data_IF_321336557540
#
_entry.id   IF_321336557540
#
_cell.length_a   1.000
_cell.length_b   1.000
_cell.length_c   1.000
_cell.angle_alpha   90.00
_cell.angle_beta   90.00
_cell.angle_gamma   90.00
#
_symmetry.space_group_name_H-M   'P 1'
#
loop_
_entity.id
_entity.type
_entity.pdbx_description
1 polymer ?
#
# COMPACT_ATOMS: atom_id res chain seq x y z
N UNK A 1 -15.99 -12.09 -37.14
CA UNK A 1 -15.60 -10.64 -36.68
C UNK A 1 -16.30 -10.35 -36.07
N UNK A 2 -15.73 -8.70 -35.54
CA UNK A 2 -16.87 -7.96 -34.98
C UNK A 2 -17.44 -7.37 -35.39
N UNK A 3 -18.74 -7.27 -34.47
CA UNK A 3 -20.16 -6.83 -35.40
C UNK A 3 -19.85 -5.10 -35.21
N UNK A 4 -19.77 -4.35 -36.57
CA UNK A 4 -20.00 -3.36 -36.74
C UNK A 4 -20.25 -1.87 -35.85
N UNK A 5 -22.07 -2.63 -35.72
CA UNK A 5 -22.82 -1.96 -34.54
C UNK A 5 -22.40 -1.80 -32.98
N UNK A 6 -21.73 -2.88 -33.14
CA UNK A 6 -21.41 -2.73 -31.29
C UNK A 6 -20.17 -1.90 -31.57
N UNK A 7 -18.84 -1.58 -32.64
CA UNK A 7 -17.73 -0.61 -32.57
C UNK A 7 -18.10 0.76 -32.53
N UNK A 8 -19.49 1.08 -33.51
CA UNK A 8 -19.90 2.22 -33.97
C UNK A 8 -20.81 2.62 -32.80
N UNK A 9 -21.44 2.29 -31.49
CA UNK A 9 -21.75 2.03 -30.44
C UNK A 9 -20.88 2.85 -29.28
N UNK A 10 -19.59 1.76 -29.27
CA UNK A 10 -18.96 2.17 -28.10
C UNK A 10 -18.23 3.72 -28.87
N UNK A 11 -18.10 4.12 -29.98
CA UNK A 11 -17.10 5.01 -30.44
C UNK A 11 -18.08 6.03 -30.24
N UNK A 12 -19.67 6.02 -29.85
CA UNK A 12 -20.22 7.43 -29.88
C UNK A 12 -20.53 7.66 -28.41
N UNK A 13 -20.55 6.23 -27.64
CA UNK A 13 -21.24 6.80 -25.98
C UNK A 13 -19.46 6.41 -25.45
N UNK A 14 -18.69 7.36 -25.50
CA UNK A 14 -17.23 7.39 -24.69
C UNK A 14 -17.21 8.77 -23.97
N UNK A 15 -16.06 9.20 -23.10
CA UNK A 15 -15.92 10.59 -22.11
C UNK A 15 -14.65 10.86 -23.11
N UNK A 16 -14.03 12.01 -23.18
CA UNK A 16 -12.70 12.19 -23.26
C UNK A 16 -11.64 11.76 -23.40
N UNK A 17 -11.78 10.84 -22.85
CA UNK A 17 -10.48 9.97 -22.70
C UNK A 17 -10.54 8.79 -23.32
N UNK A 18 -11.80 8.57 -24.07
CA UNK A 18 -12.19 6.90 -24.57
C UNK A 18 -13.00 5.95 -24.46
N UNK A 19 -13.15 6.21 -22.65
CA UNK A 19 -13.44 5.59 -22.00
C UNK A 19 -14.95 5.45 -22.02
N UNK A 20 -15.33 4.32 -22.19
CA UNK A 20 -16.94 3.73 -22.51
C UNK A 20 -17.97 4.75 -21.63
N UNK A 21 -18.96 4.89 -21.98
CA UNK A 21 -19.58 6.33 -20.77
C UNK A 21 -20.76 6.39 -21.31
N UNK A 22 -21.58 5.17 -20.88
CA UNK A 22 -23.27 4.84 -21.26
C UNK A 22 -24.47 4.60 -20.31
N UNK A 23 -25.34 5.33 -20.62
CA UNK A 23 -26.46 5.40 -19.48
C UNK A 23 -27.14 4.04 -18.92
N UNK A 24 -26.86 3.65 -17.66
CA UNK A 24 -27.77 2.50 -17.31
C UNK A 24 -28.67 1.77 -18.74
N UNK A 25 -29.58 2.93 -18.27
CA UNK A 25 -30.76 2.14 -19.41
C UNK A 25 -30.82 2.23 -21.30
N UNK A 26 -29.70 2.89 -21.20
CA UNK A 26 -29.14 2.39 -22.62
C UNK A 26 -28.23 1.07 -22.84
N UNK A 27 -27.41 1.15 -21.54
CA UNK A 27 -26.42 -0.39 -22.02
C UNK A 27 -27.57 -1.53 -21.54
N UNK A 28 -28.53 -1.48 -20.55
CA UNK A 28 -29.47 -2.55 -20.55
C UNK A 28 -30.59 -2.29 -21.87
N UNK A 29 -30.33 -1.78 -22.05
CA UNK A 29 -31.55 -2.12 -24.13
C UNK A 29 -30.53 -2.42 -25.00
N UNK A 30 -28.88 -1.99 -25.03
CA UNK A 30 -27.78 -2.74 -26.10
C UNK A 30 -28.00 -4.39 -25.23
N UNK A 31 -27.41 -4.38 -24.34
CA UNK A 31 -27.14 -5.58 -24.24
C UNK A 31 -28.16 -6.99 -24.67
N UNK A 32 -29.86 -6.55 -24.47
CA UNK A 32 -30.38 -7.34 -24.72
C UNK A 32 -30.51 -7.63 -26.67
N UNK A 33 -30.02 -6.91 -26.75
CA UNK A 33 -30.18 -6.86 -28.76
C UNK A 33 -28.99 -7.62 -29.52
N UNK A 34 -27.73 -7.61 -28.43
CA UNK A 34 -26.45 -8.42 -29.07
C UNK A 34 -26.05 -9.37 -28.29
N UNK A 35 -25.30 -10.90 -28.27
CA UNK A 35 -24.97 -11.64 -27.94
C UNK A 35 -23.77 -10.87 -27.12
N UNK A 36 -23.42 -11.63 -25.64
CA UNK A 36 -22.70 -11.42 -24.40
C UNK A 36 -21.27 -11.32 -25.14
N UNK A 37 -21.01 -12.49 -26.33
CA UNK A 37 -19.62 -12.52 -25.81
C UNK A 37 -19.22 -11.57 -27.19
N UNK A 38 -19.58 -11.69 -28.24
CA UNK A 38 -19.32 -10.68 -29.20
C UNK A 38 -19.60 -9.14 -28.68
N UNK A 39 -20.23 -8.67 -27.92
CA UNK A 39 -20.11 -7.63 -27.43
C UNK A 39 -18.87 -7.54 -26.35
N UNK A 40 -18.61 -8.58 -25.06
CA UNK A 40 -17.17 -8.79 -24.56
C UNK A 40 -16.38 -8.34 -25.97
N UNK A 41 -15.69 -8.93 -26.83
CA UNK A 41 -14.84 -9.12 -27.95
C UNK A 41 -14.64 -7.34 -28.52
N UNK A 42 -16.01 -7.10 -28.74
CA UNK A 42 -16.15 -5.63 -29.26
C UNK A 42 -15.21 -4.85 -28.61
N UNK A 43 -15.69 -4.82 -26.99
CA UNK A 43 -15.17 -3.69 -25.83
C UNK A 43 -13.49 -4.54 -25.97
N UNK A 44 -13.19 -5.17 -25.45
CA UNK A 44 -11.84 -5.77 -25.31
C UNK A 44 -11.13 -4.97 -27.10
N UNK A 45 -11.43 -5.42 -28.02
CA UNK A 45 -10.65 -4.85 -29.18
C UNK A 45 -11.18 -3.32 -28.83
N UNK A 46 -12.27 -2.84 -28.97
CA UNK A 46 -12.27 -1.01 -28.68
C UNK A 46 -11.33 -0.65 -27.64
N UNK A 47 -11.03 -1.10 -26.56
CA UNK A 47 -9.92 -0.65 -25.61
C UNK A 47 -8.47 -0.50 -26.39
N UNK A 48 -8.29 -1.89 -26.58
CA UNK A 48 -6.87 -2.08 -27.04
C UNK A 48 -6.84 -1.75 -28.60
N UNK A 49 -7.40 -1.97 -29.15
CA UNK A 49 -6.71 -1.15 -30.88
C UNK A 49 -6.79 0.33 -30.67
N UNK A 50 -7.77 1.16 -29.53
CA UNK A 50 -7.96 2.88 -29.33
C UNK A 50 -6.49 3.03 -28.17
N UNK A 51 -5.98 2.22 -27.89
CA UNK A 51 -4.44 2.40 -26.80
C UNK A 51 -5.44 3.33 -25.49
N UNK A 52 -6.53 2.63 -24.97
CA UNK A 52 -7.76 3.36 -24.25
C UNK A 52 -6.75 3.42 -23.16
N UNK A 53 -6.21 4.00 -21.98
CA UNK A 53 -5.66 3.96 -20.84
C UNK A 53 -6.37 3.90 -19.90
N UNK A 54 -5.90 3.19 -18.72
CA UNK A 54 -6.40 2.31 -17.34
C UNK A 54 -7.27 3.23 -16.66
N UNK A 55 -8.43 3.45 -16.83
CA UNK A 55 -9.63 3.87 -15.56
C UNK A 55 -9.59 4.50 -14.76
N UNK A 56 -7.96 4.66 -14.14
CA UNK A 56 -7.54 4.97 -13.29
C UNK A 56 -8.84 6.49 -12.30
N UNK A 57 -8.93 6.95 -10.68
CA UNK A 57 -9.60 7.83 -10.08
C UNK A 57 -9.17 9.51 -10.68
N UNK A 58 -9.90 9.51 -11.43
CA UNK A 58 -8.90 11.03 -11.79
C UNK A 58 -8.93 11.66 -10.32
N UNK A 59 -7.93 12.63 -9.75
CA UNK A 59 -7.82 13.21 -8.48
C UNK A 59 -7.33 14.32 -8.89
N UNK A 60 -8.18 15.95 -8.96
CA UNK A 60 -7.57 16.84 -9.63
C UNK A 60 -6.77 17.92 -8.47
N UNK A 61 -5.24 18.30 -9.24
CA UNK A 61 -4.67 18.98 -8.58
C UNK A 61 -4.88 19.77 -7.17
N UNK A 62 -5.64 20.63 -7.63
CA UNK A 62 -6.18 21.46 -6.34
C UNK A 62 -7.33 20.58 -5.43
N UNK A 63 -7.83 19.60 -5.85
CA UNK A 63 -8.42 19.19 -4.79
C UNK A 63 -7.67 18.05 -3.88
N UNK A 64 -6.67 17.59 -4.52
CA UNK A 64 -5.33 16.88 -3.92
C UNK A 64 -4.27 17.92 -2.91
N UNK A 65 -4.02 18.98 -3.83
CA UNK A 65 -3.87 20.45 -2.62
C UNK A 65 -4.61 20.80 -1.22
N UNK A 66 -5.47 21.03 -1.39
CA UNK A 66 -6.40 21.49 -0.20
C UNK A 66 -6.72 20.06 0.79
N UNK A 67 -6.93 19.22 0.08
CA UNK A 67 -6.72 18.01 1.36
C UNK A 67 -5.71 17.39 2.20
N UNK A 68 -4.36 17.84 1.40
CA UNK A 68 -2.87 17.80 1.39
C UNK A 68 -3.09 18.56 3.16
N UNK A 69 -3.29 19.73 2.51
CA UNK A 69 -2.78 21.10 3.62
C UNK A 69 -4.20 20.97 4.84
N UNK A 70 -5.48 19.98 4.62
CA UNK A 70 -6.30 19.70 5.68
C UNK A 70 -5.76 18.50 6.48
N UNK A 71 -4.94 17.58 5.74
CA UNK A 71 -4.12 16.43 6.22
C UNK A 71 -3.00 16.85 7.40
N UNK A 72 -2.07 17.65 6.79
CA UNK A 72 -1.46 18.33 8.12
C UNK A 72 -1.83 18.91 8.60
N UNK A 73 -2.78 20.30 8.86
CA UNK A 73 -3.74 20.23 10.14
C UNK A 73 -4.11 19.41 10.64
N UNK A 74 -5.13 18.21 10.64
CA UNK A 74 -5.60 17.59 11.34
C UNK A 74 -4.88 16.27 12.52
N UNK A 75 -4.65 16.79 13.71
CA UNK A 75 -4.28 15.51 14.64
C UNK A 75 -4.90 14.11 14.15
N UNK A 76 -3.96 13.32 13.98
CA UNK A 76 -4.40 11.73 13.92
C UNK A 76 -4.47 10.91 15.12
N UNK A 77 -4.18 11.78 16.16
CA UNK A 77 -4.40 11.04 17.51
C UNK A 77 -5.80 10.14 17.78
N UNK A 78 -6.76 10.59 17.84
CA UNK A 78 -8.24 10.20 17.56
C UNK A 78 -7.91 9.20 16.85
N UNK A 79 -7.58 8.67 16.29
CA UNK A 79 -7.79 7.69 15.58
C UNK A 79 -7.07 6.11 16.23
N UNK A 80 -6.72 6.02 17.44
CA UNK A 80 -5.83 5.44 18.51
C UNK A 80 -7.32 4.92 19.22
N UNK A 81 -8.27 3.86 19.36
CA UNK A 81 -9.07 2.95 19.91
C UNK A 81 -8.12 2.07 20.92
N UNK A 82 -8.93 1.45 22.04
CA UNK A 82 -8.64 0.77 22.64
C UNK A 82 -9.72 -0.44 23.17
N UNK A 83 -10.16 -1.23 22.18
CA UNK A 83 -11.64 -1.49 22.13
C UNK A 83 -10.90 -3.33 23.06
N UNK A 84 -12.38 -3.58 23.79
CA UNK A 84 -12.76 -5.25 24.35
C UNK A 84 -12.36 -6.17 23.66
N UNK A 85 -12.49 -5.92 22.68
CA UNK A 85 -12.60 -7.37 21.51
C UNK A 85 -12.00 -7.12 20.57
N UNK A 86 -11.06 -7.74 20.31
CA UNK A 86 -9.92 -7.71 18.52
C UNK A 86 -9.63 -8.92 18.00
N UNK A 87 -9.59 -9.38 16.99
CA UNK A 87 -9.52 -10.56 16.03
C UNK A 87 -8.34 -10.41 15.10
N UNK A 88 -7.54 -11.45 15.05
CA UNK A 88 -6.95 -11.37 13.90
C UNK A 88 -7.28 -12.60 12.93
N UNK A 89 -6.94 -12.47 11.63
CA UNK A 89 -7.39 -14.13 10.96
C UNK A 89 -7.11 -15.28 11.68
N UNK A 90 -8.24 -16.01 11.69
CA UNK A 90 -8.44 -17.33 12.77
C UNK A 90 -7.35 -18.29 12.32
N UNK A 91 -6.50 -18.09 11.23
CA UNK A 91 -5.88 -19.35 10.54
C UNK A 91 -4.15 -18.32 10.92
N UNK A 92 -4.06 -17.55 11.47
CA UNK A 92 -2.62 -16.78 12.47
C UNK A 92 -2.98 -17.29 13.62
N UNK A 93 -1.98 -17.91 13.96
CA UNK A 93 -1.49 -18.56 15.42
C UNK A 93 -0.16 -18.28 15.71
N UNK A 94 -0.37 -16.81 16.49
CA UNK A 94 1.20 -16.59 16.74
C UNK A 94 1.62 -16.89 18.05
N UNK A 95 2.65 -17.62 18.26
CA UNK A 95 3.38 -17.57 19.55
C UNK A 95 2.80 -16.22 20.36
N UNK A 96 3.17 -14.95 19.78
CA UNK A 96 3.14 -13.79 20.51
C UNK A 96 1.75 -13.31 20.36
N UNK A 97 1.04 -13.65 20.64
CA UNK A 97 -0.59 -13.84 20.63
C UNK A 97 -1.23 -12.87 21.35
N UNK A 98 -0.58 -11.72 22.57
CA UNK A 98 -0.78 -10.46 23.49
C UNK A 98 -1.98 -10.05 22.75
N UNK A 99 -2.72 -9.53 23.83
CA UNK A 99 -3.79 -8.16 23.25
C UNK A 99 -2.69 -7.57 22.97
N UNK A 100 -3.38 -6.98 21.58
CA UNK A 100 -2.67 -5.19 20.89
C UNK A 100 -3.12 -4.55 22.03
N UNK A 101 -1.94 -3.59 21.87
CA UNK A 101 -1.81 -2.51 22.79
C UNK A 101 -2.99 -1.52 22.19
N UNK A 102 -3.22 -0.96 21.27
CA UNK A 102 -4.13 -0.73 20.76
C UNK A 102 -4.43 -0.75 19.66
N UNK A 103 -5.68 -0.13 18.77
CA UNK A 103 -6.16 -0.44 17.34
C UNK A 103 -6.27 1.25 16.74
N UNK A 104 -5.35 1.18 15.49
CA UNK A 104 -5.86 2.40 14.81
C UNK A 104 -7.00 2.30 13.60
N UNK A 105 -7.87 3.01 13.77
CA UNK A 105 -9.15 2.73 12.79
C UNK A 105 -8.60 3.53 11.31
N UNK A 106 -8.85 2.66 10.35
CA UNK A 106 -9.00 3.84 9.46
C UNK A 106 -9.51 4.28 8.57
N UNK A 107 -8.70 5.15 8.00
CA UNK A 107 -10.02 6.40 7.03
C UNK A 107 -9.05 5.90 5.45
N UNK A 108 -10.42 5.98 4.65
CA UNK A 108 -9.74 6.47 3.39
C UNK A 108 -9.93 8.16 3.36
N UNK A 109 -10.03 8.95 3.77
CA UNK A 109 -10.28 9.99 3.93
C UNK A 109 -9.29 11.15 3.10
N UNK A 110 -8.04 10.83 3.26
CA UNK A 110 -6.61 10.87 2.86
C UNK A 110 -5.86 9.82 1.97
N UNK A 111 -6.48 8.96 1.40
CA UNK A 111 -5.62 8.61 0.48
C UNK A 111 -5.40 8.75 -0.96
N UNK A 112 -6.22 10.20 -1.51
CA UNK A 112 -6.20 11.08 -2.47
C UNK A 112 -4.47 11.53 -2.77
N UNK A 113 -3.92 11.85 -1.42
CA UNK A 113 -2.96 12.58 -1.36
C UNK A 113 -1.80 11.73 -1.89
N UNK A 114 -1.52 10.44 -1.81
CA UNK A 114 -0.46 9.84 -2.28
C UNK A 114 -0.98 9.07 -3.43
N UNK A 115 -1.96 9.14 -3.74
CA UNK A 115 -2.77 8.17 -5.15
C UNK A 115 -3.11 9.36 -6.08
N UNK A 116 -2.79 10.30 -5.91
CA UNK A 116 -2.21 11.18 -7.21
C UNK A 116 -0.97 11.28 -7.89
N UNK A 117 0.21 10.25 -7.19
CA UNK A 117 1.13 10.69 -7.83
C UNK A 117 1.34 9.00 -8.24
N UNK A 118 0.49 7.87 -7.53
CA UNK A 118 1.46 6.51 -7.32
C UNK A 118 0.08 5.79 -7.81
N UNK A 119 -1.15 6.13 -7.88
CA UNK A 119 -2.42 5.09 -8.32
C UNK A 119 -1.79 4.43 -9.78
N UNK A 120 -1.51 4.84 -10.76
CA UNK A 120 -0.77 4.27 -11.73
C UNK A 120 -0.08 3.19 -11.84
N UNK A 121 1.17 3.38 -10.77
CA UNK A 121 2.21 2.35 -10.28
C UNK A 121 1.35 1.01 -9.62
N UNK A 122 0.39 1.63 -9.21
CA UNK A 122 -0.22 0.65 -8.28
C UNK A 122 -0.90 -0.04 -8.89
N UNK A 123 -1.72 0.26 -10.34
CA UNK A 123 -2.19 -0.34 -11.03
C UNK A 123 -1.13 -1.63 -11.85
N UNK A 124 -0.33 -1.55 -11.89
CA UNK A 124 0.83 -2.31 -12.55
C UNK A 124 1.45 -3.38 -11.65
N UNK A 125 0.92 -3.52 -10.45
CA UNK A 125 0.73 -4.24 -9.55
C UNK A 125 0.30 -5.89 -9.80
N UNK A 126 0.66 -6.88 -10.25
CA UNK A 126 0.22 -8.37 -9.78
C UNK A 126 0.39 -8.78 -8.54
N UNK A 127 -0.20 -10.19 -8.87
CA UNK A 127 0.29 -11.04 -7.50
C UNK A 127 0.71 -12.21 -8.49
N UNK A 128 1.29 -13.53 -7.70
CA UNK A 128 1.79 -14.65 -7.94
C UNK A 128 0.88 -15.20 -8.49
N UNK A 129 -0.38 -15.29 -8.20
CA UNK A 129 -1.44 -15.74 -9.48
C UNK A 129 -2.79 -15.21 -10.46
N UNK A 130 -2.42 -13.88 -10.51
CA UNK A 130 -3.35 -13.05 -11.44
C UNK A 130 -2.03 -11.63 -11.83
N UNK A 131 -2.64 -11.81 -12.85
CA UNK A 131 -1.76 -10.18 -13.76
C UNK A 131 -2.49 -9.00 -13.24
N UNK A 132 -1.68 -7.98 -13.28
CA UNK A 132 -1.66 -6.38 -12.80
C UNK A 132 -3.65 -6.03 -13.67
N UNK A 133 -3.98 -5.26 -13.04
CA UNK A 133 -5.21 -4.24 -13.83
C UNK A 133 -4.83 -4.01 -15.12
N UNK A 134 -3.49 -3.06 -15.14
CA UNK A 134 -2.95 -2.79 -16.05
C UNK A 134 -2.58 -3.68 -17.41
N UNK A 135 -1.63 -4.57 -16.93
CA UNK A 135 -1.53 -5.66 -17.70
C UNK A 135 -2.77 -6.50 -18.62
N UNK A 136 -3.51 -6.95 -18.19
CA UNK A 136 -5.09 -7.37 -18.21
C UNK A 136 -5.79 -6.32 -19.28
N UNK A 137 -5.67 -5.38 -18.86
CA UNK A 137 -6.54 -3.88 -20.02
C UNK A 137 -5.39 -3.71 -21.18
N UNK A 138 -4.64 -3.95 -21.10
CA UNK A 138 -3.91 -3.59 -22.34
C UNK A 138 -3.71 -4.78 -23.37
N UNK A 139 -3.85 -6.36 -23.19
CA UNK A 139 -3.88 -7.56 -23.49
C UNK A 139 -5.35 -7.70 -23.77
N UNK A 140 -5.40 -8.24 -25.53
CA UNK A 140 -6.83 -8.22 -25.68
C UNK A 140 -6.99 -9.78 -25.08
N UNK A 141 -6.45 -10.75 -25.32
CA UNK A 141 -6.88 -11.79 -25.05
C UNK A 141 -7.10 -12.38 -23.32
N UNK A 142 -6.71 -11.64 -23.17
CA UNK A 142 -6.94 -11.30 -21.12
C UNK A 142 -8.46 -10.81 -21.01
N UNK A 143 -8.68 -9.41 -21.70
CA UNK A 143 -9.39 -8.52 -21.03
C UNK A 143 -10.47 -9.08 -21.64
N UNK A 144 -10.75 -10.13 -22.82
CA UNK A 144 -11.98 -10.50 -23.52
C UNK A 144 -12.55 -11.70 -23.00
N UNK A 145 -11.34 -12.20 -22.05
CA UNK A 145 -11.43 -13.70 -20.83
C UNK A 145 -11.81 -12.86 -19.49
N UNK A 146 -11.88 -11.76 -19.44
CA UNK A 146 -12.50 -11.38 -18.19
C UNK A 146 -13.67 -11.22 -17.91
N UNK A 147 -14.33 -11.64 -16.50
CA UNK A 147 -15.17 -11.95 -16.13
C UNK A 147 -15.92 -10.43 -15.52
N UNK A 148 -16.50 -9.65 -16.68
CA UNK A 148 -17.29 -8.47 -16.55
C UNK A 148 -18.43 -8.70 -15.51
N UNK A 149 -18.42 -7.73 -14.32
CA UNK A 149 -20.14 -7.95 -13.74
C UNK A 149 -21.07 -7.19 -13.78
N UNK A 150 -20.64 -6.40 -15.34
CA UNK A 150 -22.02 -5.20 -15.57
C UNK A 150 -23.37 -6.17 -16.71
N UNK A 151 -22.68 -7.70 -16.95
CA UNK A 151 -24.28 -8.25 -17.51
C UNK A 151 -24.90 -8.74 -16.29
N UNK A 152 -24.44 -8.73 -14.87
CA UNK A 152 -25.28 -9.23 -13.97
C UNK A 152 -26.63 -8.32 -13.67
N UNK A 153 -27.36 -9.27 -13.33
CA UNK A 153 -28.61 -7.99 -13.28
C UNK A 153 -28.64 -8.61 -11.39
N UNK A 154 -28.42 -7.15 -10.79
CA UNK A 154 -27.84 -7.09 -9.43
C UNK A 154 -27.15 -5.79 -9.07
N UNK A 155 -26.14 -5.99 -7.85
CA UNK A 155 -25.53 -4.89 -7.30
C UNK A 155 -24.91 -4.18 -8.04
N UNK A 156 -24.58 -4.32 -9.16
CA UNK A 156 -24.22 -3.41 -10.38
C UNK A 156 -24.76 -2.93 -11.37
N UNK A 157 -26.07 -3.49 -11.71
CA UNK A 157 -26.51 -3.27 -13.20
C UNK A 157 -28.02 -2.51 -12.46
N UNK A 158 -27.41 -1.37 -12.00
CA UNK A 158 -28.27 -0.23 -11.61
C UNK A 158 -27.34 1.37 -11.72
N UNK A 159 -26.42 0.60 -12.03
CA UNK A 159 -25.46 1.82 -12.52
C UNK A 159 -24.99 2.26 -13.68
N UNK A 160 -24.34 3.34 -14.18
CA UNK A 160 -24.11 3.71 -15.87
C UNK A 160 -22.45 2.80 -16.11
N UNK A 161 -22.17 3.00 -17.32
CA UNK A 161 -21.22 1.98 -17.68
C UNK A 161 -19.80 3.44 -17.69
N UNK A 162 -19.10 3.22 -16.50
CA UNK A 162 -18.10 4.57 -16.90
C UNK A 162 -16.64 4.08 -16.16
N UNK A 163 -16.11 4.90 -16.39
CA UNK A 163 -14.75 4.53 -15.74
C UNK A 163 -15.14 4.06 -13.85
N UNK A 164 -15.68 4.17 -13.10
CA UNK A 164 -16.25 3.77 -11.70
C UNK A 164 -16.67 1.96 -11.77
N UNK A 165 -17.12 1.69 -12.81
CA UNK A 165 -17.75 0.57 -13.37
C UNK A 165 -16.53 -0.45 -13.21
N UNK A 166 -15.68 0.25 -14.62
CA UNK A 166 -14.35 -0.53 -15.29
C UNK A 166 -13.67 -0.81 -13.29
N UNK A 167 -13.13 0.30 -13.27
CA UNK A 167 -12.65 0.08 -12.03
C UNK A 167 -13.13 -1.20 -10.92
N UNK A 168 -14.46 -0.70 -10.13
CA UNK A 168 -15.04 -2.06 -9.97
C UNK A 168 -15.33 -3.36 -10.08
N UNK A 169 -15.32 -3.72 -11.73
CA UNK A 169 -14.82 -5.26 -12.29
C UNK A 169 -13.65 -5.42 -12.15
N UNK A 170 -12.46 -4.53 -12.09
CA UNK A 170 -11.16 -5.20 -12.30
C UNK A 170 -10.65 -5.21 -10.66
N UNK A 171 -11.47 -4.21 -9.67
CA UNK A 171 -11.42 -4.73 -8.52
C UNK A 171 -12.06 -6.24 -7.60
N UNK A 172 -13.07 -6.59 -8.88
CA UNK A 172 -13.28 -7.83 -8.27
C UNK A 172 -12.98 -9.21 -9.10
N UNK A 173 -12.25 -8.98 -10.13
CA UNK A 173 -12.20 -9.81 -11.21
C UNK A 173 -10.37 -10.20 -11.36
N UNK A 174 -9.66 -8.60 -10.56
CA UNK A 174 -8.55 -8.82 -10.85
C UNK A 174 -7.45 -9.10 -9.40
N UNK A 175 -6.34 -9.21 -9.46
CA UNK A 175 -5.45 -8.66 -8.53
C UNK A 175 -5.15 -6.95 -8.24
N UNK A 176 -6.04 -6.04 -7.29
CA UNK A 176 -5.76 -4.72 -7.02
C UNK A 176 -4.49 -4.44 -5.80
N UNK A 177 -3.53 -4.05 -5.86
CA UNK A 177 -2.20 -3.95 -4.82
C UNK A 177 -3.06 -3.05 -3.64
N UNK A 178 -3.21 -3.38 -2.53
CA UNK A 178 -3.40 -2.68 -1.06
C UNK A 178 -2.63 -1.40 -1.01
N UNK A 179 -3.73 -0.52 -0.95
CA UNK A 179 -2.87 0.81 -0.46
C UNK A 179 -2.44 1.01 0.64
N UNK A 180 -1.55 1.23 1.18
CA UNK A 180 -1.64 1.76 2.59
C UNK A 180 -2.24 2.69 3.02
N UNK A 181 -2.43 3.27 4.35
CA UNK A 181 -3.43 4.55 4.84
C UNK A 181 -2.37 5.91 5.14
N UNK A 182 -2.21 6.54 4.39
CA UNK A 182 -1.11 8.10 5.04
C UNK A 182 -1.76 8.72 6.25
N UNK A 183 -3.09 8.36 6.96
CA UNK A 183 -3.49 8.67 8.18
C UNK A 183 -2.88 7.39 9.41
N UNK A 184 -3.10 6.28 8.75
CA UNK A 184 -2.32 5.50 9.98
C UNK A 184 -0.90 5.55 9.91
N UNK A 185 -0.39 6.10 8.90
CA UNK A 185 1.12 6.35 9.33
C UNK A 185 1.62 7.76 9.87
N UNK A 186 0.82 8.97 9.64
CA UNK A 186 0.38 10.25 10.71
C UNK A 186 0.56 9.86 12.11
N UNK A 187 -0.50 8.85 12.32
CA UNK A 187 -0.99 8.72 13.68
C UNK A 187 -0.26 8.01 14.14
N UNK A 188 0.73 7.05 13.97
CA UNK A 188 1.95 6.57 14.25
C UNK A 188 3.19 7.12 14.64
N UNK A 189 2.99 8.29 13.41
CA UNK A 189 4.54 9.45 13.84
C UNK A 189 4.08 10.49 14.76
N UNK A 190 2.75 10.77 15.15
CA UNK A 190 2.90 11.75 15.77
C UNK A 190 2.45 11.04 17.55
N UNK A 191 1.85 9.41 17.81
CA UNK A 191 2.05 9.45 18.69
C UNK A 191 3.44 8.96 19.46
N UNK A 192 4.44 8.31 18.71
CA UNK A 192 5.81 8.38 19.12
C UNK A 192 6.76 9.65 18.83
N UNK A 193 5.99 10.92 18.42
CA UNK A 193 7.01 11.65 18.48
C UNK A 193 8.22 11.17 17.78
N UNK A 194 7.94 11.06 16.06
CA UNK A 194 8.90 10.63 15.46
C UNK A 194 9.61 11.68 14.65
N UNK A 195 10.91 11.44 15.08
CA UNK A 195 11.79 12.89 14.22
C UNK A 195 12.15 12.37 12.80
N UNK A 196 13.07 11.70 13.27
CA UNK A 196 13.88 10.69 12.10
C UNK A 196 14.12 9.52 11.35
N UNK A 197 13.36 9.62 10.32
CA UNK A 197 12.18 8.41 10.12
C UNK A 197 13.23 7.58 8.93
N UNK A 198 13.30 5.99 9.21
CA UNK A 198 13.53 5.04 8.30
C UNK A 198 12.33 4.39 7.78
N UNK A 199 12.57 3.93 6.33
CA UNK A 199 11.70 2.82 5.62
C UNK A 199 11.83 2.00 4.63
N UNK A 200 12.82 1.15 4.23
CA UNK A 200 13.03 0.03 3.85
C UNK A 200 12.17 -0.36 2.75
N UNK A 201 10.98 0.36 2.43
CA UNK A 201 10.13 -0.20 1.61
C UNK A 201 8.99 0.88 1.19
N UNK A 202 9.64 2.07 0.65
CA UNK A 202 8.60 3.02 0.52
C UNK A 202 7.20 2.76 -0.06
N UNK A 203 7.26 1.88 -1.21
CA UNK A 203 5.87 1.50 -1.19
C UNK A 203 4.80 2.23 -2.54
N UNK A 204 4.20 2.50 -1.82
CA UNK A 204 3.20 3.91 -2.66
C UNK A 204 3.54 5.43 -1.93
N UNK A 205 4.14 5.58 -1.59
CA UNK A 205 4.53 6.74 -0.92
C UNK A 205 3.50 7.33 0.14
N UNK A 206 2.55 6.33 1.26
CA UNK A 206 1.75 6.55 1.67
C UNK A 206 2.33 7.01 3.12
N UNK A 207 3.52 6.21 3.88
CA UNK A 207 4.33 6.46 5.35
C UNK A 207 5.11 8.25 4.55
N UNK A 208 5.43 8.38 3.72
CA UNK A 208 6.36 9.81 2.96
C UNK A 208 4.83 10.47 3.19
N UNK A 209 4.05 10.04 2.76
CA UNK A 209 2.83 11.26 2.85
C UNK A 209 2.32 11.87 4.50
N UNK A 210 2.68 10.94 5.18
CA UNK A 210 1.98 11.05 6.77
C UNK A 210 3.08 11.67 7.03
N UNK A 211 4.57 11.04 6.81
CA UNK A 211 5.90 12.03 7.17
C UNK A 211 5.82 13.66 6.75
N UNK A 212 5.29 13.71 5.46
CA UNK A 212 5.05 15.40 5.41
C UNK A 212 3.92 16.07 6.21
N UNK A 213 3.17 15.01 6.38
CA UNK A 213 1.88 15.28 6.74
C UNK A 213 1.81 15.53 8.95
N UNK A 214 3.16 15.61 9.06
CA UNK A 214 2.92 15.40 10.57
C UNK A 214 3.90 16.37 11.01
N UNK A 215 3.19 16.80 12.16
CA UNK A 215 3.90 18.24 12.29
C UNK A 215 5.41 17.93 13.51
N UNK A 216 6.67 18.69 13.32
CA UNK A 216 7.51 17.79 14.25
C UNK A 216 8.08 16.66 13.32
N UNK A 217 8.23 16.13 12.77
CA UNK A 217 8.60 15.26 11.76
C UNK A 217 10.22 15.86 10.83
N UNK A 218 11.42 15.67 10.73
CA UNK A 218 12.03 16.23 10.31
C UNK A 218 12.83 15.82 8.99
N UNK A 219 13.14 14.24 9.34
CA UNK A 219 13.99 13.78 8.23
C UNK A 219 13.22 12.12 8.06
N UNK A 220 12.82 12.19 6.39
CA UNK A 220 12.83 10.83 6.34
C UNK A 220 13.88 9.77 5.16
N UNK A 221 14.55 8.88 5.59
CA UNK A 221 15.17 7.98 4.57
C UNK A 221 14.62 6.96 4.15
N UNK A 222 14.55 6.66 3.15
CA UNK A 222 13.66 5.15 1.99
C UNK A 222 14.39 4.86 0.98
N UNK A 223 13.84 3.65 1.00
CA UNK A 223 13.84 2.88 -0.42
C UNK A 223 12.55 2.47 -0.99
N UNK A 224 13.01 1.74 -2.60
CA UNK A 224 12.02 1.22 -3.23
C UNK A 224 12.87 1.13 -4.35
N UNK A 225 13.34 -0.49 -4.82
CA UNK A 225 13.86 -0.70 -5.85
C UNK A 225 12.95 -0.91 -7.58
N UNK A 226 11.57 -0.16 -7.36
CA UNK A 226 11.47 0.26 -8.58
C UNK A 226 11.09 1.69 -9.21
N UNK A 227 11.86 1.48 -10.06
CA UNK A 227 12.32 2.62 -10.81
C UNK A 227 10.87 3.98 -11.41
N UNK A 228 10.02 2.84 -11.18
CA UNK A 228 8.80 3.67 -11.94
C UNK A 228 7.75 4.54 -10.41
N UNK A 229 8.27 4.22 -9.32
CA UNK A 229 8.14 4.67 -7.76
C UNK A 229 8.68 5.74 -7.41
N UNK A 230 10.14 5.58 -8.05
CA UNK A 230 11.38 6.05 -7.72
C UNK A 230 11.02 7.99 -7.65
N UNK A 231 10.75 7.79 -9.52
CA UNK A 231 10.52 9.15 -10.32
C UNK A 231 9.03 9.90 -9.71
N UNK A 232 8.29 9.04 -9.22
CA UNK A 232 6.95 9.57 -8.59
C UNK A 232 7.05 10.33 -7.31
N UNK A 233 7.94 9.77 -6.02
CA UNK A 233 8.49 9.94 -5.13
C UNK A 233 9.36 11.43 -5.21
N UNK A 234 9.81 11.27 -5.80
CA UNK A 234 10.35 13.21 -6.07
C UNK A 234 9.49 14.04 -6.57
N UNK A 235 8.59 13.75 -7.20
CA UNK A 235 6.97 14.36 -8.07
C UNK A 235 6.73 14.84 -6.84
N UNK A 236 6.38 13.60 -5.49
CA UNK A 236 5.33 13.73 -4.56
C UNK A 236 6.14 14.61 -3.67
N UNK A 237 7.27 14.49 -3.41
CA UNK A 237 8.25 15.29 -2.27
C UNK A 237 8.25 17.08 -2.55
N UNK A 238 8.54 17.33 -3.68
CA UNK A 238 8.38 18.60 -4.51
C UNK A 238 7.03 19.34 -4.12
N UNK A 239 6.13 18.51 -4.55
CA UNK A 239 4.75 19.09 -4.71
C UNK A 239 4.14 19.42 -3.42
N UNK A 240 4.85 18.41 -2.51
CA UNK A 240 4.14 18.82 -1.08
C UNK A 240 5.16 20.20 -0.43
N UNK A 241 6.49 20.45 -0.64
CA UNK A 241 6.93 21.43 -0.48
C UNK A 241 6.36 22.70 -1.07
N UNK A 242 6.06 22.68 -1.95
CA UNK A 242 5.23 24.07 -2.65
C UNK A 242 4.14 24.45 -2.23
N UNK A 243 3.22 23.18 -1.89
CA UNK A 243 2.04 23.10 -0.87
C UNK A 243 2.34 23.64 0.55
N UNK A 244 3.42 23.42 0.75
CA UNK A 244 4.07 24.17 2.48
C UNK A 244 4.39 25.35 1.92
N UNK A 245 4.31 25.98 0.94
CA UNK A 245 4.94 27.50 0.40
C UNK A 245 6.39 27.22 0.44
N UNK A 246 6.92 26.13 0.07
CA UNK A 246 8.62 25.89 0.11
C UNK A 246 8.86 25.97 -1.24
N UNK A 247 10.49 26.20 -2.19
CA UNK A 247 10.49 25.81 -3.02
C UNK A 247 11.83 24.77 -2.23
N UNK A 248 11.98 23.51 -2.32
CA UNK A 248 13.12 22.73 -2.34
C UNK A 248 14.22 22.91 -3.12
N UNK A 249 15.45 22.63 -2.28
CA UNK A 249 16.90 21.99 -2.89
C UNK A 249 16.43 20.62 -3.22
N UNK A 250 16.37 20.65 -4.38
CA UNK A 250 16.83 19.01 -5.11
C UNK A 250 18.03 18.69 -5.64
N UNK A 251 18.60 17.50 -4.93
CA UNK A 251 20.04 17.06 -5.08
C UNK A 251 19.25 15.46 -5.95
N UNK A 252 20.18 15.35 -7.17
CA UNK A 252 19.62 13.94 -7.41
C UNK A 252 20.59 13.21 -8.45
N UNK A 253 21.02 11.74 -7.59
CA UNK A 253 22.09 10.82 -8.46
C UNK A 253 20.80 9.73 -9.36
N UNK A 254 21.54 8.75 -10.07
CA UNK A 254 21.26 7.62 -10.93
C UNK A 254 20.16 7.04 -10.47
N UNK A 255 20.38 6.27 -8.99
CA UNK A 255 19.50 5.83 -7.90
C UNK A 255 19.60 6.41 -6.56
N UNK A 256 19.69 7.89 -6.36
CA UNK A 256 19.02 8.16 -5.41
C UNK A 256 18.72 9.76 -5.71
N UNK A 257 17.90 10.52 -4.68
CA UNK A 257 17.20 11.76 -4.66
C UNK A 257 17.50 12.46 -3.22
N UNK A 258 18.09 13.88 -2.81
CA UNK A 258 16.99 14.10 -1.48
C UNK A 258 17.15 15.70 -2.30
N UNK A 259 15.70 15.76 -0.94
CA UNK A 259 15.16 17.12 -1.06
C UNK A 259 15.59 17.89 0.46
N UNK A 260 16.08 19.00 0.42
CA UNK A 260 15.37 20.01 1.04
C UNK A 260 14.67 21.40 1.78
N UNK A 261 13.40 20.88 2.46
CA UNK A 261 12.74 22.66 1.90
C UNK A 261 12.15 22.21 3.78
N UNK A 262 11.34 22.33 4.01
CA UNK A 262 10.67 22.41 5.13
C UNK A 262 11.03 21.34 6.04
N UNK A 263 11.31 19.78 5.22
CA UNK A 263 11.48 18.68 6.31
C UNK A 263 12.99 18.25 4.78
N UNK A 264 13.51 16.90 5.80
CA UNK A 264 14.72 16.48 4.95
C UNK A 264 14.26 15.34 4.37
N UNK A 265 14.61 14.83 3.05
CA UNK A 265 13.77 13.15 2.39
C UNK A 265 15.44 13.08 1.60
N UNK A 266 15.39 11.61 1.85
CA UNK A 266 16.36 10.98 0.80
C UNK A 266 15.73 9.61 0.33
N UNK A 267 16.08 9.91 -0.65
CA UNK A 267 15.41 7.82 -1.28
C UNK A 267 16.08 7.38 -2.04
N UNK A 268 16.83 6.23 -2.10
CA UNK A 268 17.18 5.38 -2.67
C UNK A 268 16.55 4.79 -3.94
N UNK A 269 16.81 4.63 -5.17
CA UNK A 269 16.46 3.56 -6.00
C UNK A 269 16.67 2.13 -6.39
N UNK A 270 16.77 1.50 -4.68
CA UNK A 270 17.97 0.41 -4.99
C UNK A 270 16.91 -0.60 -4.09
N UNK A 271 17.59 -2.11 -4.37
CA UNK A 271 17.25 -3.19 -3.07
C UNK A 271 17.54 -2.26 -1.60
N UNK A 272 16.77 -2.98 -0.62
CA UNK A 272 17.19 -2.25 0.65
C UNK A 272 18.63 -3.20 1.29
N UNK A 273 18.68 -4.61 0.94
CA UNK A 273 20.07 -5.27 1.11
C UNK A 273 21.26 -4.58 0.15
N UNK A 274 21.11 -4.00 -0.48
CA UNK A 274 22.17 -3.52 -1.65
C UNK A 274 22.84 -2.09 -0.88
N UNK A 275 22.01 -1.65 -0.32
CA UNK A 275 22.26 0.06 0.42
C UNK A 275 23.31 0.10 1.49
N UNK A 276 24.08 0.53 1.34
CA UNK A 276 25.58 0.63 2.70
C UNK A 276 24.70 1.44 3.90
N UNK A 277 23.69 1.26 4.72
CA UNK A 277 23.21 1.13 6.12
C UNK A 277 23.89 1.97 7.18
N UNK A 278 25.21 1.70 6.86
CA UNK A 278 26.35 2.06 7.67
C UNK A 278 26.42 3.33 8.23
N UNK A 279 26.25 4.30 6.82
CA UNK A 279 26.56 6.00 6.65
C UNK A 279 25.41 6.24 7.20
N UNK A 280 24.08 5.83 7.87
CA UNK A 280 23.42 5.85 9.18
C UNK A 280 23.29 5.51 10.72
N UNK A 281 24.50 4.60 10.56
CA UNK A 281 24.72 3.96 12.20
C UNK A 281 24.04 4.97 13.21
N UNK A 282 23.43 4.36 14.23
CA UNK A 282 22.79 5.60 15.08
C UNK A 282 22.33 6.77 14.96
N UNK A 283 21.43 6.84 13.35
CA UNK A 283 20.55 7.95 13.28
C UNK A 283 19.18 7.87 13.18
N UNK A 284 18.63 7.53 13.16
CA UNK A 284 16.94 7.32 13.63
C UNK A 284 16.27 6.80 14.77
N UNK A 285 15.36 7.45 14.96
CA UNK A 285 14.74 7.64 16.23
C UNK A 285 13.28 6.57 16.26
N UNK A 286 13.07 6.38 14.74
CA UNK A 286 11.93 6.31 14.38
C UNK A 286 12.11 4.88 13.21
N UNK A 287 11.57 3.87 12.73
CA UNK A 287 11.72 2.86 12.17
C UNK A 287 10.24 2.59 11.53
N UNK A 288 9.63 2.28 10.17
CA UNK A 288 8.17 1.92 10.22
C UNK A 288 8.15 1.55 8.74
N UNK A 289 8.07 0.73 8.60
CA UNK A 289 7.68 -0.51 7.17
C UNK A 289 6.28 -1.10 6.96
N UNK A 290 6.43 -1.45 5.38
CA UNK A 290 5.49 -2.60 5.57
C UNK A 290 6.30 -3.32 4.74
N UNK A 291 7.24 -4.46 4.59
CA UNK A 291 8.46 -5.10 3.71
C UNK A 291 7.35 -5.79 2.46
N UNK A 292 7.83 -6.62 1.39
CA UNK A 292 7.00 -7.57 0.78
C UNK A 292 6.90 -8.64 1.19
N UNK A 293 5.67 -9.14 0.80
CA UNK A 293 5.39 -10.73 1.66
C UNK A 293 5.72 -11.44 0.92
N UNK A 294 6.62 -11.73 0.62
CA UNK A 294 7.68 -12.90 0.19
C UNK A 294 7.12 -12.98 -1.47
N UNK A 295 6.33 -13.95 -1.77
CA UNK A 295 6.43 -13.89 -3.61
C UNK A 295 4.21 -13.67 -3.76
N UNK A 296 3.61 -12.84 -2.34
CA UNK A 296 2.05 -12.80 -2.56
C UNK A 296 2.03 -11.70 -3.46
N UNK A 297 3.16 -10.36 -3.45
CA UNK A 297 2.45 -9.50 -4.79
C UNK A 297 3.68 -9.36 -5.63
N UNK A 298 3.69 -9.29 -6.73
CA UNK A 298 4.64 -9.24 -8.02
C UNK A 298 4.99 -7.72 -8.12
N UNK A 299 5.51 -6.49 -7.50
CA UNK A 299 5.66 -5.07 -7.68
C UNK A 299 6.56 -5.25 -9.33
N UNK A 300 6.80 -4.34 -9.69
CA UNK A 300 7.35 -3.62 -11.07
C UNK A 300 7.94 -5.02 -12.04
N UNK A 301 6.95 -5.41 -12.32
CA UNK A 301 6.75 -7.40 -13.36
C UNK A 301 7.84 -7.16 -14.13
N UNK A 302 8.28 -5.83 -14.80
CA UNK A 302 8.86 -5.06 -15.89
C UNK A 302 10.43 -4.77 -15.18
N UNK A 303 10.60 -4.92 -13.75
CA UNK A 303 11.88 -4.80 -13.50
C UNK A 303 12.29 -5.51 -12.27
N UNK A 304 11.51 -6.97 -12.40
CA UNK A 304 11.53 -7.97 -11.25
C UNK A 304 13.52 -8.72 -11.03
N UNK A 305 14.21 -7.94 -11.80
CA UNK A 305 15.87 -8.43 -11.63
C UNK A 305 16.15 -7.88 -9.99
N UNK A 306 15.44 -6.67 -9.73
CA UNK A 306 15.91 -5.75 -8.46
C UNK A 306 14.39 -6.14 -7.40
N UNK A 307 14.01 -7.06 -7.62
CA UNK A 307 12.39 -7.65 -6.69
C UNK A 307 12.99 -8.23 -5.80
N UNK A 308 12.58 -8.26 -4.58
CA UNK A 308 13.02 -9.08 -3.48
C UNK A 308 12.65 -11.35 -3.86
N UNK A 309 11.16 -10.87 -4.13
CA UNK A 309 10.35 -12.00 -5.15
C UNK A 309 10.56 -12.42 -6.11
N UNK A 310 11.88 -12.14 -7.03
CA UNK A 310 13.03 -12.63 -8.02
C UNK A 310 14.21 -13.06 -7.44
N UNK A 311 14.77 -12.11 -6.51
CA UNK A 311 15.77 -12.52 -5.88
C UNK A 311 16.39 -13.79 -5.49
N UNK A 312 15.16 -13.60 -4.42
CA UNK A 312 15.11 -15.35 -3.60
C UNK A 312 14.26 -16.35 -3.90
N UNK A 313 14.67 -16.98 -4.56
CA UNK A 313 13.88 -18.31 -5.24
C UNK A 313 12.93 -19.17 -4.27
N UNK A 314 13.49 -19.27 -2.62
CA UNK A 314 12.28 -19.60 -1.61
C UNK A 314 12.31 -18.52 -0.52
N UNK A 315 11.70 -18.95 0.56
CA UNK A 315 11.27 -17.92 1.71
C UNK A 315 12.15 -18.58 2.73
N UNK A 316 12.74 -19.68 2.55
CA UNK A 316 14.17 -19.48 3.54
C UNK A 316 15.25 -18.26 3.25
N UNK A 317 15.61 -18.20 1.75
CA UNK A 317 16.96 -17.65 1.40
C UNK A 317 15.57 -16.32 1.29
N UNK A 318 14.74 -15.69 0.82
CA UNK A 318 14.15 -14.01 1.19
C UNK A 318 14.00 -13.98 2.86
N UNK A 319 13.81 -14.84 3.52
CA UNK A 319 13.64 -14.53 4.89
C UNK A 319 14.81 -14.58 5.79
N UNK A 320 16.06 -15.08 4.92
CA UNK A 320 17.55 -14.94 5.86
C UNK A 320 18.21 -13.60 5.21
N UNK A 321 18.08 -13.69 3.82
CA UNK A 321 18.98 -12.96 3.11
C UNK A 321 18.45 -11.47 2.70
N UNK A 322 17.42 -11.55 3.00
CA UNK A 322 16.56 -9.92 2.68
C UNK A 322 15.83 -9.80 3.98
N UNK A 323 15.05 -10.31 4.06
CA UNK A 323 14.19 -9.79 5.35
C UNK A 323 15.14 -9.70 7.16
N UNK A 324 15.86 -10.63 7.05
CA UNK A 324 16.55 -10.83 8.52
C UNK A 324 17.64 -9.76 8.28
N UNK A 325 18.49 -9.86 6.73
CA UNK A 325 19.57 -8.79 7.28
C UNK A 325 19.30 -7.80 6.77
N UNK A 326 18.27 -6.78 6.01
CA UNK A 326 17.67 -5.73 6.30
C UNK A 326 17.60 -5.22 7.64
N UNK A 327 16.54 -6.27 8.76
CA UNK A 327 16.40 -6.17 10.17
C UNK A 327 17.76 -5.64 10.54
N UNK A 328 18.85 -6.42 10.92
CA UNK A 328 20.04 -6.27 11.42
C UNK A 328 20.49 -5.11 10.85
N UNK A 329 20.81 -4.57 9.51
CA UNK A 329 21.07 -3.32 9.82
C UNK A 329 20.37 -1.92 10.21
N UNK A 330 18.82 -2.33 9.65
CA UNK A 330 18.00 -1.21 10.34
C UNK A 330 18.62 -1.35 12.24
N UNK A 331 18.77 -1.95 13.13
CA UNK A 331 19.03 -2.56 14.17
C UNK A 331 20.18 -1.19 14.53
N UNK A 332 21.29 -1.36 13.46
CA UNK A 332 22.29 -0.45 13.79
C UNK A 332 22.01 0.89 13.28
N UNK A 333 21.72 1.27 12.26
CA UNK A 333 20.80 2.47 12.02
C UNK A 333 19.89 3.54 13.33
N UNK A 334 19.40 2.39 14.32
CA UNK A 334 18.48 2.89 14.98
C UNK A 334 19.61 3.67 16.67
N UNK A 335 18.93 4.72 16.69
CA UNK A 335 19.31 4.75 17.71
C UNK A 335 19.19 4.47 19.27
N UNK A 336 19.80 4.46 20.40
CA UNK A 336 19.01 3.88 21.89
C UNK A 336 17.78 4.38 21.68
N UNK A 337 17.01 3.47 22.25
CA UNK A 337 15.25 4.08 22.94
C UNK A 337 14.71 4.14 21.39
N UNK A 338 14.92 4.12 20.05
CA UNK A 338 14.75 4.59 18.85
C UNK A 338 13.41 2.62 18.80
N UNK A 339 11.95 3.59 18.07
CA UNK A 339 11.02 2.34 17.98
C UNK A 339 11.11 1.91 16.43
N UNK A 340 11.05 0.85 16.87
CA UNK A 340 10.71 -0.20 14.86
C UNK A 340 9.46 -1.14 14.81
N UNK A 341 8.92 -0.23 13.90
CA UNK A 341 7.15 -0.95 13.78
C UNK A 341 7.57 -1.38 12.36
N UNK A 342 6.98 -2.94 12.24
CA UNK A 342 6.93 -3.73 11.12
C UNK A 342 5.63 -4.17 11.05
N UNK A 343 4.70 -3.50 9.68
CA UNK A 343 3.44 -3.97 9.38
C UNK A 343 3.71 -5.41 8.80
N UNK A 344 3.39 -6.11 9.21
CA UNK A 344 3.67 -7.62 8.44
C UNK A 344 2.29 -8.28 8.85
N UNK A 345 2.18 -9.46 8.34
CA UNK A 345 1.75 -10.87 8.62
C UNK A 345 1.84 -12.09 7.80
N UNK A 346 1.51 -13.07 8.25
CA UNK A 346 2.50 -14.29 7.69
C UNK A 346 2.15 -14.45 5.98
N UNK A 347 2.72 -14.60 5.35
CA UNK A 347 2.76 -14.73 4.21
C UNK A 347 2.56 -16.05 3.53
N UNK A 348 1.78 -16.40 2.41
CA UNK A 348 1.32 -17.12 1.65
C UNK A 348 2.56 -17.66 0.32
N UNK A 349 2.64 -19.46 0.23
CA UNK A 349 3.45 -19.40 -1.05
C UNK A 349 2.05 -19.12 -2.06
N UNK A 350 2.78 -19.58 -3.51
CA UNK A 350 1.80 -19.83 -4.78
C UNK A 350 0.59 -21.15 -4.19
N UNK A 351 0.87 -22.29 -3.44
CA UNK A 351 0.13 -23.10 -3.11
C UNK A 351 -1.16 -22.65 -2.03
N UNK A 352 -1.12 -21.06 -1.51
CA UNK A 352 -1.83 -21.17 -0.50
C UNK A 352 -1.77 -21.43 1.29
N UNK A 353 -0.40 -21.95 1.48
CA UNK A 353 0.13 -22.57 2.50
C UNK A 353 1.34 -21.31 3.36
N UNK A 354 0.55 -20.98 4.53
CA UNK A 354 0.96 -20.05 5.46
C UNK A 354 2.38 -20.30 5.72
N UNK A 355 2.89 -19.17 5.49
CA UNK A 355 5.11 -19.66 5.68
C UNK A 355 4.87 -18.77 7.08
N UNK A 356 5.47 -19.33 8.22
CA UNK A 356 6.15 -18.94 9.42
C UNK A 356 7.32 -17.81 9.24
N UNK A 357 6.71 -16.78 9.65
CA UNK A 357 7.78 -15.68 9.59
C UNK A 357 8.19 -14.48 10.70
N UNK A 358 6.14 -14.33 11.21
CA UNK A 358 6.43 -13.15 12.37
C UNK A 358 6.57 -14.00 13.75
N UNK A 359 6.65 -14.80 14.39
CA UNK A 359 7.20 -15.25 15.43
C UNK A 359 8.92 -14.91 15.07
N UNK A 360 8.89 -15.96 14.12
CA UNK A 360 10.58 -15.61 13.59
C UNK A 360 11.36 -14.76 13.76
N UNK A 361 10.85 -13.44 13.04
CA UNK A 361 11.40 -11.99 13.28
C UNK A 361 10.79 -11.70 14.47
N UNK A 362 10.13 -11.94 15.63
CA UNK A 362 9.98 -11.48 16.78
C UNK A 362 11.72 -12.23 17.54
N UNK A 363 11.63 -13.24 17.39
CA UNK A 363 12.70 -14.00 17.99
C UNK A 363 14.11 -13.72 17.67
N UNK A 364 14.14 -13.14 16.10
CA UNK A 364 15.20 -13.23 15.50
C UNK A 364 16.04 -11.35 16.34
N UNK A 365 14.77 -10.37 16.09
CA UNK A 365 14.74 -9.09 16.56
C UNK A 365 15.39 -8.87 18.37
N UNK A 366 14.96 -9.75 18.73
CA UNK A 366 15.04 -10.21 20.22
C UNK A 366 16.69 -10.51 20.49
N UNK A 367 16.92 -11.60 19.92
CA UNK A 367 17.88 -11.87 19.61
C UNK A 367 19.40 -10.94 19.41
N UNK A 368 18.67 -9.78 18.41
CA UNK A 368 19.71 -8.62 18.05
C UNK A 368 19.71 -7.75 19.29
N UNK A 369 19.11 -7.71 20.34
CA UNK A 369 18.85 -6.80 21.21
C UNK A 369 17.76 -5.53 21.42
N UNK A 370 16.93 -5.91 20.60
CA UNK A 370 15.35 -5.51 20.64
C UNK A 370 14.31 -5.97 21.80
N UNK A 371 13.75 -5.25 22.43
CA UNK A 371 12.75 -5.68 23.20
C UNK A 371 11.53 -5.77 22.87
N UNK A 372 10.89 -6.72 22.09
CA UNK A 372 9.43 -6.81 21.64
C UNK A 372 8.37 -5.88 22.72
N UNK A 373 7.64 -5.24 22.39
CA UNK A 373 6.45 -4.51 23.01
C UNK A 373 5.01 -5.11 22.83
N UNK A 374 4.83 -5.17 21.80
CA UNK A 374 3.51 -5.61 21.61
C UNK A 374 2.94 -5.54 19.79
N UNK A 375 1.84 -5.32 19.97
CA UNK A 375 1.18 -5.08 18.45
C UNK A 375 0.04 -3.79 18.80
N UNK A 376 0.10 -3.22 17.35
CA UNK A 376 -1.00 -1.98 17.42
C UNK A 376 -1.86 -3.16 16.16
N UNK A 377 -3.11 -3.43 16.51
CA UNK A 377 -3.88 -3.29 15.62
C UNK A 377 -4.14 -2.32 14.53
N UNK A 378 -4.50 -2.71 13.03
CA UNK A 378 -4.54 -1.78 11.79
C UNK A 378 -5.90 -2.36 11.92
N UNK A 379 -7.16 -2.12 12.15
CA UNK A 379 -8.26 -1.96 11.30
C UNK A 379 -8.73 -1.97 10.18
N UNK A 380 -8.71 -3.72 9.80
CA UNK A 380 -9.08 -4.34 8.62
C UNK A 380 -10.41 -4.31 8.03
N UNK A 381 -11.24 -4.48 7.50
CA UNK A 381 -12.60 -4.73 6.61
C UNK A 381 -12.58 -6.06 6.68
N UNK A 382 -13.53 -6.90 7.36
CA UNK A 382 -13.21 -8.38 6.91
C UNK A 382 -14.30 -8.89 5.46
N UNK A 383 -13.51 -9.37 4.90
CA UNK A 383 -14.38 -10.05 3.24
C UNK A 383 -15.30 -10.62 3.97
N UNK A 384 -16.46 -10.58 2.61
CA UNK A 384 -17.55 -11.06 3.40
C UNK A 384 -17.87 -12.90 3.35
N UNK A 385 -16.70 -13.41 3.07
CA UNK A 385 -16.71 -14.66 3.63
C UNK A 385 -15.46 -15.42 4.31
N UNK A 386 -15.12 -14.51 5.11
CA UNK A 386 -14.07 -14.77 6.20
C UNK A 386 -15.40 -14.96 7.29
N UNK A 387 -14.68 -16.24 7.87
CA UNK A 387 -15.45 -17.19 8.93
C UNK A 387 -15.06 -16.84 10.05
N UNK A 388 -16.14 -15.65 10.48
CA UNK A 388 -15.96 -14.64 12.14
C UNK A 388 -16.53 -15.04 12.92
N UNK A 389 -16.12 -15.68 13.68
CA UNK A 389 -16.38 -16.60 14.97
C UNK A 389 -16.16 -15.23 15.79
N UNK A 390 -16.75 -13.86 15.78
CA UNK A 390 -16.30 -12.94 16.30
C UNK A 390 -17.93 -12.35 16.79
N UNK A 391 -17.55 -12.15 18.11
CA UNK A 391 -19.02 -11.66 18.72
C UNK A 391 -18.88 -10.00 17.94
N UNK A 392 -20.41 -9.89 17.86
CA UNK A 392 -20.65 -8.68 16.98
C UNK A 392 -19.87 -7.11 17.16
N UNK A 393 -18.96 -7.22 18.27
CA UNK A 393 -18.31 -6.02 18.85
C UNK A 393 -17.07 -6.27 18.83
N UNK A 394 -16.32 -7.56 17.82
CA UNK A 394 -15.02 -7.84 18.02
C UNK A 394 -14.16 -6.83 16.69
N UNK A 395 -13.39 -6.33 16.81
CA UNK A 395 -12.90 -5.72 15.34
C UNK A 395 -11.65 -6.20 15.25
N UNK A 396 -11.71 -6.33 13.76
CA UNK A 396 -10.59 -7.23 12.75
C UNK A 396 -9.67 -6.84 12.26
N UNK A 397 -8.59 -7.21 12.80
CA UNK A 397 -7.13 -6.40 12.75
C UNK A 397 -6.20 -7.24 12.17
N UNK A 398 -4.95 -6.47 11.40
CA UNK A 398 -3.69 -6.84 10.66
C UNK A 398 -2.67 -6.13 11.47
N UNK A 399 -1.74 -6.66 12.04
CA UNK A 399 -0.71 -6.60 13.00
C UNK A 399 0.32 -5.24 12.50
N UNK A 400 0.61 -4.29 13.53
CA UNK A 400 1.94 -3.71 13.26
C UNK A 400 2.84 -4.33 14.72
N UNK A 401 3.73 -5.22 14.21
CA UNK A 401 4.64 -5.44 15.52
C UNK A 401 5.49 -4.26 15.68
N UNK A 402 5.43 -4.10 17.42
CA UNK A 402 6.45 -3.41 17.87
C UNK A 402 7.88 -3.64 18.30
N UNK A 403 8.37 -3.14 18.44
CA UNK A 403 9.72 -3.16 19.18
C UNK A 403 10.39 -1.85 19.44
N UNK A 404 11.42 -2.06 20.31
CA UNK A 404 12.05 -0.88 20.92
C UNK A 404 13.65 -1.22 21.33
N UNK A 405 14.59 -0.30 20.93
CA UNK A 405 15.98 -0.81 20.98
C UNK A 405 16.19 -0.12 22.29
N UNK A 406 17.03 -0.98 23.16
CA UNK A 406 17.94 -0.70 24.16
C UNK A 406 17.93 -1.55 25.22
N UNK A 407 18.41 -1.60 26.63
CA UNK A 407 18.82 -2.60 27.63
C UNK A 407 17.36 -2.56 28.76
N UNK A 408 16.52 -2.12 28.42
CA UNK A 408 15.36 -1.87 29.73
C UNK A 408 14.92 -3.11 29.46
N UNK A 409 14.76 -4.06 30.67
CA UNK A 409 13.54 -5.01 30.72
C UNK A 409 11.96 -4.09 30.80
N UNK A 410 11.52 -4.19 29.79
CA UNK A 410 9.74 -3.79 30.10
C UNK A 410 8.90 -4.27 30.76
N UNK A 411 8.86 -4.63 32.23
CA UNK A 411 7.73 -5.21 32.28
C UNK A 411 6.32 -4.65 31.85
N UNK A 412 5.67 -5.65 30.64
CA UNK A 412 4.03 -5.10 30.49
C UNK A 412 3.45 -4.85 32.09
N UNK A 413 3.34 -3.44 31.92
CA UNK A 413 2.29 -3.07 33.13
C UNK A 413 1.12 -2.50 32.59
N UNK A 414 -0.03 -2.42 32.53
CA UNK A 414 -0.96 -1.73 32.42
C UNK A 414 -0.96 -0.16 32.03
N UNK A 415 -0.06 0.20 32.86
CA UNK A 415 0.57 1.54 32.71
C UNK A 415 1.62 2.20 31.48
N UNK A 416 1.86 1.47 30.61
CA UNK A 416 2.43 2.04 29.50
C UNK A 416 2.20 3.03 28.90
N UNK A 417 0.71 3.24 28.93
CA UNK A 417 0.14 4.56 28.39
C UNK A 417 -0.48 6.00 29.28
N UNK A 418 -0.02 5.72 30.92
CA UNK A 418 0.11 6.63 31.23
C UNK A 418 1.26 7.81 31.42
N UNK A 419 1.48 8.70 30.25
CA UNK A 419 2.50 9.50 30.44
C UNK A 419 2.39 10.43 31.74
N UNK A 420 3.90 10.03 32.16
CA UNK A 420 4.50 11.19 32.77
C UNK A 420 4.22 12.75 32.30
N UNK A 421 3.33 13.17 33.06
CA UNK A 421 3.23 14.76 32.35
C UNK A 421 4.31 15.54 32.88
#
# INVERSE_FOLDING_TARGET
MIDPNINTFLQQHKDDRGIPFISNQLWKDFIKQHDKDDIKKALANYIVTNNITFPTKQINYLDMGELFLRFARTSMMDMYKYPDSVFERADYRYRYSDKPLGVIEKSHAYNSVSNYFQQENRMKCGSNLVDSPWHIWHDFEKLNNMNWHFWREGALGNSDIDDSAFRSAFRIGTYTATQFKPNVAKALYEKHDAKYILDTSCGWGDRLAGFYATYGTEKYVGCDPNPEVFETYKKQCIEYEKLLGIEPLVIEDKNFFSISGSKSVEIWNLPSEDINWAIYDNHFDFYFTSPPYFETERYAANHSSTQSWNRYPNFESWKNNFFFYVNEKVFKALKDNAYMMINIIEPRNAKGIRLNLCDDMVDHLVSLGMNYIGKIGMRMQARPHAIVNSDKNSIFVEPIWVFRKGTGQYIMTDSLFEFEK
#
